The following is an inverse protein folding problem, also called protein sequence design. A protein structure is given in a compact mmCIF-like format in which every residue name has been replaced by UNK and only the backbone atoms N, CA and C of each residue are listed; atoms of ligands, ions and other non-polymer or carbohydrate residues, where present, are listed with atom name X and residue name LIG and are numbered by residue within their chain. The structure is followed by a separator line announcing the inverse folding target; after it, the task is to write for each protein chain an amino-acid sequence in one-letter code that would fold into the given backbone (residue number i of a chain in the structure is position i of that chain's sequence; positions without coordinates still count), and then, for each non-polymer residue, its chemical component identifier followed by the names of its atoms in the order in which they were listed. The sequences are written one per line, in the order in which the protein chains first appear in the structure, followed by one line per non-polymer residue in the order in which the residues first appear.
data_IF_044303440204
#
_entry.id   IF_044303440204
#
_cell.length_a   1.000
_cell.length_b   1.000
_cell.length_c   1.000
_cell.angle_alpha   90.00
_cell.angle_beta   90.00
_cell.angle_gamma   90.00
#
_symmetry.space_group_name_H-M   'P 1'
#
loop_
_entity.id
_entity.type
_entity.pdbx_description
1 polymer ?
#
# COMPACT_ATOMS: atom_id res chain seq x y z
N UNK A 1 18.13 -5.91 36.65
CA UNK A 1 18.30 -5.41 35.54
C UNK A 1 18.71 -5.95 34.29
N UNK A 2 19.40 -6.93 33.91
CA UNK A 2 19.74 -7.75 32.76
C UNK A 2 18.64 -7.96 31.78
N UNK A 3 17.51 -8.69 32.28
CA UNK A 3 16.17 -8.93 32.07
C UNK A 3 15.76 -7.80 30.73
N UNK A 4 15.72 -6.82 31.39
CA UNK A 4 14.94 -5.74 30.73
C UNK A 4 15.30 -5.14 29.78
N UNK A 5 17.32 -5.10 29.65
CA UNK A 5 17.78 -4.85 28.75
C UNK A 5 17.56 -5.79 27.67
N UNK A 6 17.73 -7.04 28.25
CA UNK A 6 17.76 -8.29 27.13
C UNK A 6 16.32 -7.99 25.96
N UNK A 7 15.28 -8.02 26.80
CA UNK A 7 14.04 -7.88 26.02
C UNK A 7 13.93 -6.34 25.49
N UNK A 8 14.13 -5.21 25.91
CA UNK A 8 14.64 -4.39 24.92
C UNK A 8 15.10 -3.90 23.26
N UNK A 9 16.65 -4.84 23.78
CA UNK A 9 17.64 -5.19 22.45
C UNK A 9 16.37 -6.16 21.39
N UNK A 10 15.48 -7.03 22.00
CA UNK A 10 14.78 -7.99 20.84
C UNK A 10 13.81 -7.21 19.85
N UNK A 11 12.90 -6.21 21.19
CA UNK A 11 11.97 -5.35 20.96
C UNK A 11 12.17 -4.42 19.88
N UNK A 12 13.82 -4.21 19.85
CA UNK A 12 14.31 -2.92 19.01
C UNK A 12 14.28 -3.98 17.75
N UNK A 13 15.38 -4.99 17.56
CA UNK A 13 15.86 -5.25 16.62
C UNK A 13 14.70 -5.82 15.94
N UNK A 14 13.86 -6.74 16.45
CA UNK A 14 12.44 -7.39 15.90
C UNK A 14 11.76 -6.20 15.32
N UNK A 15 11.21 -4.93 15.93
CA UNK A 15 10.86 -3.65 15.34
C UNK A 15 11.45 -2.96 14.18
N UNK A 16 12.84 -3.16 13.85
CA UNK A 16 13.29 -2.06 13.02
C UNK A 16 13.12 -3.30 11.90
N UNK A 17 13.34 -4.43 11.89
CA UNK A 17 13.39 -5.76 11.14
C UNK A 17 12.22 -5.88 10.28
N UNK A 18 11.12 -5.76 11.27
CA UNK A 18 9.36 -6.07 10.97
C UNK A 18 9.01 -4.61 10.06
N UNK A 19 9.33 -3.39 11.03
CA UNK A 19 9.33 -1.86 9.84
C UNK A 19 9.49 -2.33 8.47
N UNK A 20 10.58 -2.53 8.33
CA UNK A 20 11.67 -2.74 6.76
C UNK A 20 10.80 -3.96 6.11
N UNK A 21 10.34 -4.86 6.76
CA UNK A 21 9.58 -5.75 5.88
C UNK A 21 8.04 -5.28 5.48
N UNK A 22 7.08 -4.91 6.48
CA UNK A 22 6.43 -4.33 6.17
C UNK A 22 5.91 -3.43 5.44
N UNK A 23 7.32 -2.31 5.23
CA UNK A 23 6.71 -0.98 4.89
C UNK A 23 7.02 -1.83 3.16
N UNK A 24 8.15 -2.74 3.09
CA UNK A 24 8.54 -3.10 1.51
C UNK A 24 7.36 -3.55 0.83
N UNK A 25 6.53 -4.65 1.54
CA UNK A 25 5.59 -5.24 1.12
C UNK A 25 4.56 -4.87 0.95
N UNK A 26 4.04 -3.80 2.13
CA UNK A 26 3.16 -2.82 2.34
C UNK A 26 2.57 -1.82 1.12
N UNK A 27 3.92 -1.42 0.98
CA UNK A 27 3.94 -0.26 -0.08
C UNK A 27 3.62 -1.10 -1.29
N UNK A 28 4.38 -2.25 -1.62
CA UNK A 28 3.82 -2.76 -2.75
C UNK A 28 2.29 -2.91 -3.58
N UNK A 29 1.83 -3.14 -2.29
CA UNK A 29 0.49 -3.71 -2.45
C UNK A 29 -0.44 -2.35 -2.44
N UNK A 30 -0.24 -1.53 -1.64
CA UNK A 30 -0.62 -0.36 -1.60
C UNK A 30 -0.70 0.35 -2.76
N UNK A 31 0.73 0.82 -3.60
CA UNK A 31 0.74 1.03 -4.89
C UNK A 31 0.34 0.26 -5.91
N UNK A 32 -0.04 -1.11 -6.06
CA UNK A 32 -1.14 -1.90 -7.29
C UNK A 32 -2.35 -1.69 -6.51
N UNK A 33 -2.78 -1.12 -5.70
CA UNK A 33 -4.60 -0.96 -5.43
C UNK A 33 -4.27 0.29 -5.66
N UNK A 34 -3.96 1.52 -5.26
CA UNK A 34 -4.16 2.74 -5.97
C UNK A 34 -3.66 2.60 -7.85
N UNK A 35 -2.81 1.82 -8.57
CA UNK A 35 -2.47 1.59 -9.89
C UNK A 35 -4.05 1.24 -10.76
N UNK A 36 -4.77 -0.05 -10.00
CA UNK A 36 -5.89 -0.75 -9.96
C UNK A 36 -7.29 -0.14 -10.05
N UNK A 37 -7.06 0.70 -9.32
CA UNK A 37 -8.49 1.98 -8.72
C UNK A 37 -7.91 3.39 -9.64
N UNK A 38 -6.95 3.87 -10.40
CA UNK A 38 -6.46 4.70 -11.55
C UNK A 38 -6.76 3.72 -12.67
N UNK A 39 -6.78 2.63 -13.25
CA UNK A 39 -7.31 1.88 -14.37
C UNK A 39 -8.53 1.98 -14.50
N UNK A 40 -9.04 1.59 -13.29
CA UNK A 40 -10.99 1.38 -13.34
C UNK A 40 -11.32 2.91 -14.03
N UNK A 41 -10.88 4.05 -12.60
CA UNK A 41 -11.52 5.21 -13.18
C UNK A 41 -10.98 5.49 -14.89
N UNK A 42 -9.77 5.22 -15.64
CA UNK A 42 -9.15 5.86 -16.41
C UNK A 42 -10.17 4.82 -17.82
N UNK A 43 -10.45 3.95 -17.56
CA UNK A 43 -11.09 2.69 -18.59
C UNK A 43 -12.97 3.43 -18.25
N UNK A 44 -13.55 3.79 -17.50
CA UNK A 44 -14.72 4.42 -17.26
C UNK A 44 -14.75 6.16 -17.52
N UNK A 45 -13.79 6.61 -17.64
CA UNK A 45 -13.73 7.53 -18.29
C UNK A 45 -13.55 7.52 -20.17
N UNK A 46 -12.85 6.89 -20.52
CA UNK A 46 -12.57 6.05 -21.70
C UNK A 46 -14.17 5.58 -22.52
N UNK A 47 -14.25 4.76 -21.80
CA UNK A 47 -15.57 4.32 -21.92
C UNK A 47 -17.17 5.61 -22.07
N UNK A 48 -17.23 6.30 -21.53
CA UNK A 48 -17.68 7.48 -21.43
C UNK A 48 -17.52 8.51 -22.56
N UNK A 49 -16.24 8.73 -22.84
CA UNK A 49 -15.58 9.61 -23.99
C UNK A 49 -16.13 8.64 -25.49
N UNK A 50 -16.18 6.99 -25.62
CA UNK A 50 -16.51 6.81 -26.57
C UNK A 50 -17.97 6.40 -27.01
N UNK A 51 -18.47 6.14 -25.71
CA UNK A 51 -20.39 6.11 -25.80
C UNK A 51 -20.87 7.71 -26.16
N UNK A 52 -19.97 8.95 -26.04
CA UNK A 52 -20.95 9.95 -26.09
C UNK A 52 -21.19 9.96 -24.78
N UNK A 53 -21.18 11.45 -24.25
CA UNK A 53 -21.90 12.20 -22.99
C UNK A 53 -23.32 11.84 -23.72
N UNK A 54 -24.38 10.71 -23.36
CA UNK A 54 -25.99 11.00 -22.65
C UNK A 54 -26.12 12.27 -22.11
N UNK A 55 -26.51 13.28 -23.09
CA UNK A 55 -26.71 14.61 -23.00
C UNK A 55 -28.51 14.63 -22.64
N UNK A 56 -29.10 13.94 -21.96
CA UNK A 56 -30.60 14.46 -21.80
C UNK A 56 -30.51 15.47 -20.48
#
# INVERSE_FOLDING_TARGET
MNQILLAKRIYKEAFMNLGHRVLRNGFKLYFWTCTALLAMVLYAFCYRLFTGFAWD
#
